data_IF_674407381745
#
_entry.id   IF_674407381745
#
_cell.length_a   1.000
_cell.length_b   1.000
_cell.length_c   1.000
_cell.angle_alpha   90.00
_cell.angle_beta   90.00
_cell.angle_gamma   90.00
#
_symmetry.space_group_name_H-M   'P 1'
#
loop_
_entity.id
_entity.type
_entity.pdbx_description
1 polymer ?
#
# COMPACT_ATOMS: atom_id res chain seq x y z
N UNK A 1 2.82 -9.84 4.07
CA UNK A 1 3.26 -8.97 2.71
C UNK A 1 4.17 -8.30 2.92
N UNK A 2 5.60 -8.60 3.00
CA UNK A 2 7.11 -7.66 3.17
C UNK A 2 7.75 -7.66 1.56
N UNK A 3 7.53 -6.17 1.49
CA UNK A 3 8.01 -5.30 0.30
C UNK A 3 9.68 -4.40 0.50
N UNK A 4 10.24 -5.07 -0.48
CA UNK A 4 11.65 -4.37 -0.67
C UNK A 4 11.50 -3.08 -1.48
N UNK A 5 12.73 -2.36 -1.49
CA UNK A 5 12.96 -0.94 -1.86
C UNK A 5 13.10 -1.20 -3.77
N UNK A 6 13.85 -2.23 -3.73
CA UNK A 6 14.35 -3.14 -4.78
C UNK A 6 13.01 -3.07 -5.88
N UNK A 7 11.31 -4.01 -5.21
CA UNK A 7 10.53 -3.90 -5.46
C UNK A 7 10.31 -2.81 -6.43
N UNK A 8 9.86 -1.97 -5.77
CA UNK A 8 9.43 -0.70 -6.19
C UNK A 8 10.24 0.81 -6.79
N UNK A 9 11.01 0.47 -6.63
CA UNK A 9 12.25 1.57 -6.71
C UNK A 9 13.37 0.88 -7.97
N UNK A 10 14.16 1.99 -8.82
CA UNK A 10 14.50 1.74 -9.97
C UNK A 10 16.05 2.20 -9.08
N UNK A 11 17.20 1.40 -9.23
CA UNK A 11 18.43 2.09 -9.06
C UNK A 11 18.69 3.58 -9.12
N UNK A 12 18.46 3.96 -10.34
CA UNK A 12 18.50 5.46 -10.45
C UNK A 12 17.55 6.13 -9.11
N UNK A 13 17.15 5.48 -8.56
CA UNK A 13 16.18 6.33 -7.46
C UNK A 13 14.74 6.84 -7.87
N UNK A 14 14.56 5.89 -8.96
CA UNK A 14 12.89 6.45 -9.76
C UNK A 14 12.37 5.49 -9.27
N UNK A 15 10.49 6.08 -9.53
CA UNK A 15 9.70 5.29 -9.01
C UNK A 15 9.12 4.11 -10.07
N UNK A 16 9.02 2.51 -10.01
CA UNK A 16 8.54 1.82 -11.57
C UNK A 16 6.76 2.21 -11.66
N UNK A 17 6.80 1.84 -12.60
CA UNK A 17 5.37 2.07 -12.43
C UNK A 17 4.66 0.73 -12.46
N UNK A 18 5.58 -0.51 -12.51
CA UNK A 18 4.69 -1.44 -11.90
C UNK A 18 5.45 -2.41 -10.87
N UNK A 19 5.14 -2.73 -9.87
CA UNK A 19 5.72 -3.77 -9.29
C UNK A 19 5.13 -5.29 -9.23
N UNK A 20 5.84 -6.37 -9.32
CA UNK A 20 5.67 -7.39 -9.65
C UNK A 20 5.31 -8.51 -7.62
N UNK A 21 4.45 -8.88 -7.61
CA UNK A 21 4.12 -9.43 -6.05
C UNK A 21 4.17 -11.04 -6.25
N UNK A 22 4.11 -11.93 -5.13
CA UNK A 22 3.51 -13.09 -5.20
C UNK A 22 2.92 -12.96 -3.67
N UNK A 23 1.59 -13.26 -4.07
CA UNK A 23 0.20 -13.43 -2.97
C UNK A 23 0.90 -14.79 -2.64
N UNK A 24 1.27 -14.51 -1.21
CA UNK A 24 1.60 -15.73 0.17
C UNK A 24 0.61 -16.53 -0.10
N UNK A 25 -0.91 -16.44 0.12
CA UNK A 25 -1.84 -17.21 0.30
C UNK A 25 -2.44 -17.90 -0.77
N UNK A 26 -2.24 -17.28 -1.54
CA UNK A 26 -2.75 -18.26 -3.50
C UNK A 26 -1.24 -18.64 -4.10
N UNK A 27 -0.54 -18.01 -4.13
CA UNK A 27 1.00 -18.17 -4.48
C UNK A 27 1.30 -17.87 -6.00
N UNK A 28 0.05 -17.21 -6.25
CA UNK A 28 -0.39 -16.12 -7.95
C UNK A 28 0.55 -15.14 -8.18
N UNK A 29 1.72 -14.81 -8.54
CA UNK A 29 1.70 -13.73 -9.40
C UNK A 29 0.86 -12.38 -9.64
N UNK A 30 1.03 -11.17 -8.68
CA UNK A 30 0.50 -10.36 -9.07
C UNK A 30 0.94 -8.89 -8.96
N UNK A 31 0.30 -7.84 -10.67
CA UNK A 31 1.46 -7.09 -10.53
C UNK A 31 0.44 -5.83 -10.15
N UNK A 32 1.33 -4.98 -9.46
CA UNK A 32 0.67 -3.54 -8.43
C UNK A 32 0.95 -2.40 -9.49
N UNK A 33 0.03 -1.61 -10.15
CA UNK A 33 -0.12 -0.19 -10.61
C UNK A 33 0.69 0.74 -9.33
N UNK A 34 1.90 1.55 -9.50
CA UNK A 34 2.40 2.10 -9.11
C UNK A 34 2.26 3.67 -9.18
N UNK A 35 2.05 4.31 -10.60
CA UNK A 35 1.41 4.89 -11.00
C UNK A 35 0.88 6.56 -10.56
N UNK A 36 -0.22 6.10 -9.71
CA UNK A 36 -1.23 6.90 -8.76
C UNK A 36 -0.81 7.54 -7.90
N UNK A 37 -0.07 6.50 -7.06
CA UNK A 37 1.40 6.59 -5.60
C UNK A 37 2.44 6.95 -5.96
N UNK A 38 2.77 7.62 -7.38
CA UNK A 38 3.99 7.21 -7.51
C UNK A 38 4.61 8.97 -6.89
N UNK A 39 4.14 9.88 -6.60
CA UNK A 39 4.72 11.23 -6.16
C UNK A 39 4.38 10.74 -4.42
N UNK A 40 3.76 10.11 -4.25
CA UNK A 40 3.64 10.13 -2.39
C UNK A 40 5.39 9.13 -2.00
N UNK A 41 5.27 8.36 -2.98
CA UNK A 41 6.43 6.91 -2.86
C UNK A 41 8.18 8.13 -3.09
N UNK A 42 7.74 8.69 -4.09
CA UNK A 42 9.33 9.85 -4.05
C UNK A 42 9.55 10.59 -2.73
N UNK A 43 8.27 11.35 -2.22
CA UNK A 43 8.01 12.06 -1.30
C UNK A 43 8.45 11.41 -0.11
N UNK A 44 8.30 10.15 -0.11
CA UNK A 44 8.65 8.88 1.25
C UNK A 44 9.91 8.60 1.39
N UNK A 45 10.50 8.58 0.02
CA UNK A 45 12.05 8.14 0.01
C UNK A 45 12.91 9.35 0.22
N UNK A 46 12.63 10.17 -0.11
CA UNK A 46 13.17 11.91 0.00
C UNK A 46 13.00 12.13 2.12
N UNK A 47 12.03 11.53 2.18
CA UNK A 47 11.91 11.65 3.73
C UNK A 47 12.93 10.83 4.47
N UNK A 48 12.95 9.83 4.24
CA UNK A 48 14.01 8.54 4.57
C UNK A 48 16.08 9.39 4.27
N UNK A 49 16.02 9.15 3.28
CA UNK A 49 16.95 9.68 3.25
C UNK A 49 17.50 10.74 4.12
N UNK A 50 16.36 11.83 4.05
CA UNK A 50 16.96 12.92 5.60
C UNK A 50 16.85 11.82 7.13
N UNK A 51 16.18 11.25 7.06
CA UNK A 51 16.23 10.24 8.44
C UNK A 51 17.62 9.54 8.22
N UNK A 52 18.31 9.43 7.51
CA UNK A 52 19.31 8.62 7.10
C UNK A 52 18.71 7.26 7.52
N UNK A 53 17.85 6.45 7.04
CA UNK A 53 17.57 5.36 7.56
C UNK A 53 18.13 4.15 6.07
N UNK A 54 18.78 3.77 6.31
CA UNK A 54 19.29 2.97 5.28
C UNK A 54 18.24 1.31 5.72
N UNK A 55 17.73 1.05 4.60
CA UNK A 55 17.07 -0.14 5.37
C UNK A 55 16.67 -0.57 3.87
N UNK A 56 16.76 -1.80 3.55
CA UNK A 56 16.27 -3.05 2.21
C UNK A 56 14.63 -2.59 2.13
N UNK A 57 14.44 -2.51 3.51
CA UNK A 57 12.74 -2.55 3.69
C UNK A 57 11.86 -1.73 2.93
N UNK A 58 10.76 -1.54 2.04
CA UNK A 58 10.12 -0.44 1.89
C UNK A 58 9.64 -0.08 3.05
N UNK A 59 9.19 -0.55 3.63
CA UNK A 59 8.58 0.51 4.98
C UNK A 59 9.22 -0.70 6.36
N UNK A 60 10.48 0.05 6.80
CA UNK A 60 11.10 -0.26 7.38
C UNK A 60 10.58 0.04 9.18
N UNK A 61 10.93 -1.12 10.63
CA UNK A 61 10.62 -0.42 11.56
C UNK A 61 11.63 0.96 11.88
N UNK A 62 10.89 1.15 12.91
CA UNK A 62 11.35 2.49 13.13
C UNK A 62 12.68 2.25 13.97
N UNK A 63 12.46 1.60 15.28
CA UNK A 63 13.10 0.75 16.16
C UNK A 63 14.35 -0.40 15.59
N UNK A 64 14.33 -0.76 14.59
CA UNK A 64 14.87 -1.88 13.99
C UNK A 64 15.33 -1.59 12.37
N UNK A 65 15.91 -0.76 12.16
CA UNK A 65 16.07 -0.67 10.29
C UNK A 65 16.17 -2.06 9.46
N UNK A 66 16.76 -3.03 9.82
CA UNK A 66 16.95 -4.60 9.36
C UNK A 66 15.78 -5.00 9.33
N UNK A 67 14.48 -4.47 9.67
CA UNK A 67 13.27 -5.52 9.94
C UNK A 67 11.91 -4.57 8.94
N UNK A 68 11.00 -4.78 8.65
CA UNK A 68 10.37 -4.68 8.04
C UNK A 68 8.80 -3.98 8.89
N UNK A 69 8.28 -3.95 9.30
CA UNK A 69 7.08 -3.37 9.96
C UNK A 69 6.27 -4.51 10.10
N UNK A 70 5.88 -4.74 11.20
CA UNK A 70 5.00 -5.48 11.67
C UNK A 70 3.78 -5.45 11.46
N UNK A 71 2.83 -6.77 11.49
CA UNK A 71 1.44 -6.56 10.96
C UNK A 71 0.97 -5.84 12.11
N UNK A 72 1.26 -5.92 14.00
CA UNK A 72 0.53 -5.16 14.80
C UNK A 72 0.93 -4.02 14.98
N UNK A 73 2.46 -3.08 14.17
CA UNK A 73 2.68 -1.71 13.81
C UNK A 73 1.88 -1.38 13.16
N UNK A 74 1.25 -1.64 12.16
CA UNK A 74 0.75 -1.41 10.86
C UNK A 74 -0.76 -0.95 11.79
N UNK A 75 -1.68 -2.03 12.29
CA UNK A 75 -2.74 -1.82 13.07
C UNK A 75 -2.93 -0.71 14.03
N UNK A 76 -1.53 -0.41 14.85
CA UNK A 76 -1.54 0.76 15.18
C UNK A 76 -1.76 2.19 15.11
N UNK A 77 -0.80 1.91 13.89
CA UNK A 77 -0.71 3.44 13.43
C UNK A 77 -2.48 3.89 12.57
N UNK A 78 -2.85 2.30 11.92
CA UNK A 78 -3.79 2.50 11.24
C UNK A 78 -5.33 3.05 12.32
N UNK A 79 -5.35 2.54 13.86
CA UNK A 79 -5.83 2.76 14.87
C UNK A 79 -5.99 4.11 14.71
N UNK A 80 -4.54 4.39 15.34
CA UNK A 80 -4.33 6.62 15.94
C UNK A 80 -4.64 7.06 14.62
N UNK A 81 -4.74 6.93 13.22
CA UNK A 81 -5.17 7.53 12.28
C UNK A 81 -6.53 7.60 12.34
N UNK A 82 -7.39 6.79 12.67
CA UNK A 82 -8.92 6.74 12.62
C UNK A 82 -8.95 7.16 14.21
N UNK A 83 -8.61 7.50 14.90
CA UNK A 83 -9.13 8.01 16.12
C UNK A 83 -8.81 9.72 16.10
N UNK A 84 -7.79 10.13 15.23
CA UNK A 84 -7.65 11.56 14.53
C UNK A 84 -8.44 12.02 13.68
N UNK A 85 -8.88 11.14 12.90
CA UNK A 85 -9.90 11.21 11.77
C UNK A 85 -11.16 11.41 12.24
N UNK A 86 -11.66 10.52 13.62
CA UNK A 86 -13.20 10.13 13.88
C UNK A 86 -13.56 9.13 13.32
N UNK A 87 -12.64 7.97 12.66
CA UNK A 87 -13.36 7.44 11.85
C UNK A 87 -13.50 5.86 12.53
N UNK A 88 -14.41 5.34 13.47
CA UNK A 88 -14.27 3.93 14.11
C UNK A 88 -13.82 2.72 13.09
N UNK A 89 -14.00 2.28 11.94
CA UNK A 89 -13.65 1.33 11.16
C UNK A 89 -12.98 1.60 10.03
N UNK A 90 -11.77 2.08 10.56
CA UNK A 90 -10.49 1.74 9.80
C UNK A 90 -9.79 0.91 9.41
N UNK A 91 -9.76 0.10 8.47
CA UNK A 91 -8.79 -1.33 8.30
C UNK A 91 -8.79 -1.69 6.74
N UNK A 92 -7.61 -2.64 6.94
CA UNK A 92 -7.13 -2.94 5.83
C UNK A 92 -8.37 -3.52 4.31
N UNK A 93 -9.45 -4.35 4.97
CA UNK A 93 -10.30 -4.67 4.48
C UNK A 93 -11.28 -3.45 3.76
N UNK A 94 -11.66 -2.63 4.84
CA UNK A 94 -12.09 -1.49 4.56
C UNK A 94 -11.24 -0.29 3.12
N UNK A 95 -10.17 0.08 3.67
CA UNK A 95 -9.06 0.65 2.65
C UNK A 95 -9.01 0.20 1.29
N UNK A 96 -9.10 -1.24 1.49
CA UNK A 96 -9.15 -2.15 0.27
C UNK A 96 -10.26 -2.38 -0.91
N UNK A 97 -11.43 -1.94 -0.04
CA UNK A 97 -12.56 -2.57 -1.17
C UNK A 97 -12.83 -0.62 -1.10
N UNK A 98 -12.45 0.46 -0.56
CA UNK A 98 -12.77 1.39 -0.51
C UNK A 98 -11.40 2.36 -2.14
N UNK A 99 -10.17 1.87 -1.75
CA UNK A 99 -9.16 1.77 -3.13
C UNK A 99 -10.00 0.86 -4.14
N UNK A 100 -10.73 0.24 -4.66
CA UNK A 100 -11.07 -0.83 -5.10
C UNK A 100 -12.31 -0.02 -6.01
N UNK A 101 -13.53 0.47 -5.12
CA UNK A 101 -14.13 1.41 -5.44
C UNK A 101 -13.62 2.63 -6.34
N UNK A 102 -12.62 3.78 -5.73
CA UNK A 102 -11.98 4.35 -5.89
C UNK A 102 -12.03 4.31 -8.00
N UNK A 103 -10.90 2.99 -8.29
CA UNK A 103 -10.61 3.09 -9.48
C UNK A 103 -11.18 2.52 -10.49
N UNK A 104 -12.70 1.81 -10.00
CA UNK A 104 -13.94 1.60 -10.52
C UNK A 104 -14.09 2.68 -11.09
N UNK A 105 -14.67 3.67 -9.75
CA UNK A 105 -15.37 5.08 -10.34
C UNK A 105 -14.84 6.01 -11.22
N UNK A 106 -13.50 5.56 -11.58
CA UNK A 106 -12.68 6.91 -12.39
C UNK A 106 -12.17 6.16 -13.57
N UNK A 107 -12.56 4.46 -13.59
CA UNK A 107 -12.20 4.08 -15.12
C UNK A 107 -13.90 4.15 -15.82
N UNK A 108 -14.42 4.33 -15.32
CA UNK A 108 -16.11 4.76 -16.00
C UNK A 108 -16.49 3.21 -16.40
N UNK A 109 -16.04 1.96 -16.07
CA UNK A 109 -16.44 0.69 -16.36
C UNK A 109 -18.01 0.34 -15.88
N UNK A 110 -19.30 0.74 -16.28
CA UNK A 110 -20.27 1.03 -16.09
C UNK A 110 -20.80 -0.79 -16.19
N UNK A 111 -20.43 -1.56 -16.55
CA UNK A 111 -20.73 -3.26 -16.72
C UNK A 111 -20.13 -4.15 -15.91
N UNK A 112 -19.12 -3.87 -15.32
CA UNK A 112 -18.64 -4.94 -13.60
C UNK A 112 -19.30 -4.13 -12.56
N UNK A 113 -20.17 -2.92 -12.11
CA UNK A 113 -21.06 -2.28 -11.31
C UNK A 113 -22.61 -3.71 -11.18
N UNK A 114 -22.62 -4.67 -11.72
CA UNK A 114 -23.65 -5.62 -11.75
C UNK A 114 -23.05 -6.90 -11.15
N UNK A 115 -21.73 -7.07 -11.01
CA UNK A 115 -21.21 -8.51 -10.42
C UNK A 115 -20.54 -8.25 -9.19
N UNK A 116 -20.21 -6.66 -8.58
CA UNK A 116 -19.67 -6.51 -7.14
C UNK A 116 -20.53 -6.10 -6.61
N UNK A 117 -21.74 -5.27 -6.66
CA UNK A 117 -22.80 -4.35 -5.95
C UNK A 117 -24.20 -5.29 -6.12
N UNK A 118 -23.92 -6.64 -5.78
CA UNK A 118 -25.04 -7.26 -5.53
C UNK A 118 -25.02 -6.90 -3.76
N UNK A 119 -25.96 -6.22 -3.12
CA UNK A 119 -25.86 -6.14 -1.65
C UNK A 119 -25.84 -7.78 -1.39
N UNK A 120 -25.12 -8.52 -0.13
CA UNK A 120 -26.01 -9.42 0.30
C UNK A 120 -27.34 -8.73 1.33
N UNK A 121 -28.44 -9.48 0.52
CA UNK A 121 -29.57 -9.81 0.99
C UNK A 121 -29.46 -11.22 1.74
#
# INVERSE_FOLDING_TARGET
MKLKKTDVFNLDGTVKQTAFIHDQKTGKGNTLYLKPVQQDLMLYHAWLTQQNMNSEWLFPSTSRPDRPITEKQFYKIMARVGDLLGINYLGTHTMRKTGAYRVYTQSNYYWLSYAFIKPFK
#
